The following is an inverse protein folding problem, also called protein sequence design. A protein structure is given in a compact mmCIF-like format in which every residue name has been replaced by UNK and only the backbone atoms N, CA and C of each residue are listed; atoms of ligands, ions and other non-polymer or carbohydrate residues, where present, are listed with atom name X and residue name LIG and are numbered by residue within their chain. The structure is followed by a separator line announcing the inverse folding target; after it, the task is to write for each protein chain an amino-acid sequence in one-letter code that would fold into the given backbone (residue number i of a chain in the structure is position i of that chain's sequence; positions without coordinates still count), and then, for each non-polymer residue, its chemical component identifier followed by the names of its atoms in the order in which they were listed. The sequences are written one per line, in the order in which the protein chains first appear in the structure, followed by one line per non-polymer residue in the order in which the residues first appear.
data_IF_605370326850
#
_entry.id   IF_605370326850
#
_cell.length_a   1.000
_cell.length_b   1.000
_cell.length_c   1.000
_cell.angle_alpha   90.00
_cell.angle_beta   90.00
_cell.angle_gamma   90.00
#
_symmetry.space_group_name_H-M   'P 1'
#
loop_
_entity.id
_entity.type
_entity.pdbx_description
1 polymer ?
#
# COMPACT_ATOMS: atom_id res chain seq x y z
N UNK A 1 -32.86 -32.15 5.35
CA UNK A 1 -33.31 -30.94 4.06
C UNK A 1 -33.37 -29.62 5.50
N UNK A 2 -33.48 -28.87 6.93
CA UNK A 2 -32.83 -28.07 7.42
C UNK A 2 -31.49 -27.70 7.35
N UNK A 3 -30.18 -28.64 7.20
CA UNK A 3 -28.77 -27.72 7.05
C UNK A 3 -28.72 -27.83 5.48
N UNK A 4 -29.41 -28.45 4.89
CA UNK A 4 -29.15 -27.90 2.87
C UNK A 4 -29.61 -26.54 2.96
N UNK A 5 -31.08 -26.27 3.55
CA UNK A 5 -31.71 -24.61 3.44
C UNK A 5 -30.54 -23.81 3.98
N UNK A 6 -30.49 -23.61 5.57
CA UNK A 6 -29.08 -22.94 6.22
C UNK A 6 -27.90 -22.60 5.03
N UNK A 7 -27.14 -23.57 4.62
CA UNK A 7 -26.00 -23.52 3.78
C UNK A 7 -26.65 -22.22 2.41
N UNK A 8 -27.75 -22.79 1.67
CA UNK A 8 -27.90 -21.96 0.28
C UNK A 8 -28.52 -20.57 1.03
N UNK A 9 -28.66 -20.31 1.77
CA UNK A 9 -28.76 -18.72 2.58
C UNK A 9 -27.68 -18.37 2.71
N UNK A 10 -26.90 -18.79 3.19
CA UNK A 10 -25.33 -17.81 3.77
C UNK A 10 -24.93 -18.34 2.88
N UNK A 11 -24.56 -19.23 1.52
CA UNK A 11 -24.23 -18.67 0.42
C UNK A 11 -24.68 -17.42 -0.52
N UNK A 12 -26.29 -17.14 -0.75
CA UNK A 12 -26.94 -16.45 -1.06
C UNK A 12 -26.73 -15.06 -0.42
N UNK A 13 -26.49 -15.14 1.15
CA UNK A 13 -26.20 -13.95 1.85
C UNK A 13 -24.84 -13.39 1.42
N UNK A 14 -23.62 -14.40 1.20
CA UNK A 14 -22.37 -13.78 1.14
C UNK A 14 -22.22 -13.36 -0.90
N UNK A 15 -23.01 -14.15 -1.87
CA UNK A 15 -23.45 -13.41 -3.15
C UNK A 15 -23.60 -11.96 -2.89
N UNK A 16 -24.98 -11.68 -2.12
CA UNK A 16 -25.74 -10.40 -2.12
C UNK A 16 -24.95 -9.55 -1.47
N UNK A 17 -23.82 -9.86 -0.42
CA UNK A 17 -22.54 -8.82 0.07
C UNK A 17 -21.77 -8.85 -1.14
N UNK A 18 -20.96 -9.56 -1.55
CA UNK A 18 -19.84 -9.11 -2.77
C UNK A 18 -20.55 -7.81 -3.95
N UNK A 19 -21.66 -8.73 -4.24
CA UNK A 19 -22.80 -7.69 -5.39
C UNK A 19 -22.87 -5.96 -4.58
N UNK A 20 -22.93 -6.67 -3.43
CA UNK A 20 -23.13 -4.79 -2.90
C UNK A 20 -22.12 -4.17 -2.94
N UNK A 21 -20.97 -5.07 -2.04
CA UNK A 21 -19.77 -4.40 -2.07
C UNK A 21 -19.05 -4.07 -3.89
N UNK A 22 -19.30 -4.87 -4.50
CA UNK A 22 -18.97 -4.34 -6.16
C UNK A 22 -19.82 -3.28 -6.71
N UNK A 23 -20.86 -2.83 -6.06
CA UNK A 23 -22.14 -2.05 -6.52
C UNK A 23 -21.81 -1.37 -5.81
N UNK A 24 -21.00 -0.66 -4.90
CA UNK A 24 -20.60 0.85 -4.71
C UNK A 24 -20.23 1.40 -5.51
N UNK A 25 -20.42 2.56 -6.22
CA UNK A 25 -19.55 3.06 -6.54
C UNK A 25 -18.96 4.03 -6.08
N UNK A 26 -17.60 3.93 -6.19
CA UNK A 26 -16.62 4.39 -5.10
C UNK A 26 -16.71 6.02 -5.64
N UNK A 27 -16.71 6.74 -4.69
CA UNK A 27 -16.74 8.51 -5.08
C UNK A 27 -15.48 8.93 -4.41
N UNK A 28 -13.99 8.88 -5.70
CA UNK A 28 -13.01 9.53 -4.84
C UNK A 28 -13.21 10.84 -4.56
N UNK A 29 -12.95 11.58 -3.47
CA UNK A 29 -12.65 12.74 -3.19
C UNK A 29 -13.02 13.69 -4.39
N UNK A 30 -14.03 15.34 -3.58
CA UNK A 30 -13.56 16.17 -4.58
C UNK A 30 -12.96 17.20 -3.55
N UNK A 31 -11.98 17.87 -4.49
CA UNK A 31 -11.72 19.31 -3.99
C UNK A 31 -12.35 20.33 -2.99
N UNK A 32 -11.92 20.18 -1.62
CA UNK A 32 -12.44 21.27 -0.98
C UNK A 32 -13.36 20.21 -0.20
N UNK A 33 -14.03 18.68 -0.32
CA UNK A 33 -14.53 18.09 0.64
C UNK A 33 -13.64 17.89 1.99
N UNK A 34 -13.88 18.17 2.90
CA UNK A 34 -13.98 17.69 4.20
C UNK A 34 -12.15 17.37 4.91
N UNK A 35 -11.24 18.16 4.27
CA UNK A 35 -10.13 18.60 4.75
C UNK A 35 -9.25 17.73 3.37
N UNK A 36 -10.11 17.62 1.95
CA UNK A 36 -9.24 17.10 0.88
C UNK A 36 -8.80 18.16 -0.18
N UNK A 37 -7.50 17.92 -0.89
CA UNK A 37 -7.05 18.93 -1.62
C UNK A 37 -6.62 18.13 -2.88
N UNK A 38 -7.48 17.82 -3.86
CA UNK A 38 -6.84 17.71 -4.99
C UNK A 38 -6.72 18.27 -6.34
N UNK A 39 -5.55 17.53 -6.44
CA UNK A 39 -4.60 18.36 -7.87
C UNK A 39 -4.37 17.38 -8.76
N UNK A 40 -4.74 18.05 -10.01
CA UNK A 40 -4.65 17.14 -11.23
C UNK A 40 -3.43 17.15 -12.03
N UNK A 41 -2.24 16.25 -11.77
CA UNK A 41 -1.13 16.66 -12.25
C UNK A 41 -1.02 16.46 -13.69
N UNK A 42 -1.64 15.56 -14.64
CA UNK A 42 -1.98 15.21 -15.92
C UNK A 42 -3.32 14.62 -16.04
N UNK A 43 -4.19 16.23 -16.07
CA UNK A 43 -5.85 15.88 -16.18
C UNK A 43 -6.29 14.70 -15.38
N UNK A 44 -7.21 13.80 -16.08
CA UNK A 44 -7.50 12.61 -14.99
C UNK A 44 -6.61 11.63 -15.19
N UNK A 45 -5.58 11.62 -16.17
CA UNK A 45 -4.34 10.36 -16.05
C UNK A 45 -3.43 9.80 -14.81
N UNK A 46 -3.45 11.25 -13.99
CA UNK A 46 -2.67 10.98 -13.12
C UNK A 46 -3.27 12.08 -11.80
N UNK A 47 -3.62 11.78 -11.09
CA UNK A 47 -4.19 12.64 -9.68
C UNK A 47 -3.76 12.58 -8.65
N UNK A 48 -3.59 13.81 -7.78
CA UNK A 48 -2.90 13.76 -6.28
C UNK A 48 -4.42 14.18 -5.68
N UNK A 49 -4.73 13.55 -4.75
CA UNK A 49 -5.55 13.47 -3.57
C UNK A 49 -4.34 13.86 -2.30
N UNK A 50 -4.98 14.90 -1.71
CA UNK A 50 -3.77 14.91 -0.31
C UNK A 50 -5.18 15.47 0.81
N UNK A 51 -5.07 15.08 2.34
CA UNK A 51 -6.01 14.84 2.83
C UNK A 51 -4.99 15.23 4.34
N UNK A 52 -6.00 16.63 5.00
CA UNK A 52 -5.28 17.46 5.99
C UNK A 52 -6.61 17.21 7.10
N UNK A 53 -6.46 16.42 8.14
CA UNK A 53 -7.66 16.67 9.10
C UNK A 53 -7.89 15.75 10.30
N UNK A 54 -9.14 15.57 11.30
CA UNK A 54 -9.28 14.78 11.97
C UNK A 54 -10.25 13.16 11.11
N UNK A 55 -9.50 12.37 11.26
CA UNK A 55 -9.81 11.26 10.99
C UNK A 55 -9.97 9.71 11.67
N UNK A 56 -10.60 8.89 12.15
CA UNK A 56 -10.48 7.76 13.12
C UNK A 56 -10.08 8.42 14.98
N UNK A 57 -10.74 9.51 14.92
CA UNK A 57 -10.36 10.25 16.38
C UNK A 57 -9.54 10.92 16.08
N UNK A 58 -8.10 11.31 15.32
CA UNK A 58 -7.20 11.52 15.24
C UNK A 58 -6.49 12.46 14.00
N UNK A 59 -5.92 13.42 14.27
CA UNK A 59 -5.49 13.96 13.26
C UNK A 59 -4.30 13.14 12.34
N UNK A 60 -4.75 13.21 10.80
CA UNK A 60 -4.23 12.49 9.61
C UNK A 60 -3.53 13.49 8.56
N UNK A 61 -2.41 13.25 8.00
CA UNK A 61 -2.14 13.55 6.94
C UNK A 61 -1.58 12.26 5.66
N UNK A 62 -2.38 12.35 4.89
CA UNK A 62 -2.40 11.21 3.68
C UNK A 62 -2.73 11.78 2.07
N UNK A 63 -1.55 10.83 1.44
CA UNK A 63 -1.25 11.12 0.25
C UNK A 63 -2.03 10.04 -0.55
N UNK A 64 -2.43 10.46 -1.54
CA UNK A 64 -3.73 9.10 -2.27
C UNK A 64 -2.67 9.96 -3.81
N UNK A 65 -1.81 9.00 -4.61
CA UNK A 65 -2.10 9.35 -6.14
C UNK A 65 -2.73 8.37 -6.90
N UNK A 66 -3.59 9.02 -7.63
CA UNK A 66 -4.35 7.70 -9.18
C UNK A 66 -3.93 7.77 -10.15
N UNK A 67 -3.35 6.74 -10.55
CA UNK A 67 -2.86 6.45 -11.97
C UNK A 67 -3.52 5.76 -12.53
N UNK A 68 -4.18 6.52 -14.26
CA UNK A 68 -5.09 5.62 -14.69
C UNK A 68 -4.33 4.72 -15.75
N UNK A 69 -4.24 3.42 -15.52
CA UNK A 69 -3.61 2.19 -16.57
C UNK A 69 -4.04 2.10 -17.73
N UNK A 70 -4.86 2.70 -17.98
CA UNK A 70 -5.22 2.37 -19.70
C UNK A 70 -4.65 3.56 -19.97
N UNK A 71 -4.32 4.69 -19.72
CA UNK A 71 -3.03 5.84 -20.01
C UNK A 71 -2.07 4.88 -20.46
N UNK A 72 -1.66 4.97 -22.01
CA UNK A 72 -0.47 4.74 -22.66
C UNK A 72 0.72 5.75 -22.38
N UNK A 73 0.72 6.68 -21.33
CA UNK A 73 1.70 7.69 -21.53
C UNK A 73 2.85 7.52 -20.47
N UNK A 74 2.70 6.59 -19.69
CA UNK A 74 3.00 6.00 -18.11
C UNK A 74 3.47 4.15 -18.12
N UNK A 75 4.39 4.31 -17.40
CA UNK A 75 5.60 3.12 -17.01
C UNK A 75 5.64 2.83 -15.76
N UNK A 76 5.67 1.90 -14.81
CA UNK A 76 5.69 0.98 -13.83
C UNK A 76 7.31 0.88 -13.98
N UNK A 77 7.93 1.27 -12.81
CA UNK A 77 9.30 0.83 -12.97
C UNK A 77 9.53 0.10 -11.31
N UNK A 78 9.87 -0.73 -11.36
CA UNK A 78 9.98 -1.69 -10.08
C UNK A 78 11.74 -1.47 -9.82
N UNK A 79 12.13 -0.88 -8.18
CA UNK A 79 13.79 -0.91 -8.35
C UNK A 79 14.54 -1.47 -7.62
N UNK A 80 14.95 -2.47 -7.54
CA UNK A 80 15.69 -3.42 -6.53
C UNK A 80 17.02 -2.90 -6.09
N UNK A 81 17.69 -2.42 -4.90
CA UNK A 81 18.87 -2.23 -4.96
C UNK A 81 19.79 -3.05 -4.03
N UNK A 82 21.10 -3.30 -4.71
CA UNK A 82 21.56 -4.23 -3.67
C UNK A 82 21.94 -3.02 -2.38
N UNK A 83 22.57 -1.80 -2.28
CA UNK A 83 22.28 -1.07 -1.31
C UNK A 83 21.53 -0.36 -0.95
N UNK A 84 20.72 0.17 0.02
CA UNK A 84 19.62 1.10 -0.08
C UNK A 84 20.03 2.66 -0.27
N UNK A 85 18.90 3.49 -0.95
CA UNK A 85 18.86 4.53 -1.27
C UNK A 85 17.48 5.49 -0.92
N UNK A 86 17.60 6.64 -0.33
CA UNK A 86 16.18 7.49 -0.53
C UNK A 86 15.78 7.74 -2.10
N UNK A 87 14.34 7.76 -1.36
CA UNK A 87 12.93 8.00 -2.33
C UNK A 87 13.60 8.65 -4.07
N UNK A 88 13.62 10.03 -3.01
CA UNK A 88 13.76 11.56 -4.07
C UNK A 88 14.71 10.62 -5.05
N UNK A 89 16.43 10.52 -4.08
CA UNK A 89 17.27 10.02 -5.20
C UNK A 89 17.10 8.84 -6.48
N UNK A 90 16.82 8.15 -5.98
CA UNK A 90 15.96 6.72 -6.71
C UNK A 90 14.75 7.59 -7.87
N UNK A 91 14.81 8.23 -7.54
CA UNK A 91 13.40 9.03 -8.52
C UNK A 91 13.32 9.76 -9.30
N UNK A 92 14.83 10.37 -9.13
CA UNK A 92 15.47 11.37 -9.72
C UNK A 92 16.41 10.57 -11.21
N UNK A 93 16.72 9.71 -10.20
CA UNK A 93 18.09 8.98 -10.75
C UNK A 93 17.57 7.84 -12.15
N UNK A 94 15.75 7.97 -12.07
CA UNK A 94 15.17 6.82 -13.12
C UNK A 94 14.35 8.09 -13.39
N UNK A 95 14.16 9.16 -13.37
CA UNK A 95 13.10 10.07 -14.17
C UNK A 95 12.42 10.11 -14.14
N UNK A 96 11.71 9.54 -12.89
CA UNK A 96 10.39 9.40 -12.08
C UNK A 96 9.37 10.17 -12.24
N UNK A 97 7.87 10.06 -12.46
CA UNK A 97 7.26 11.56 -12.08
C UNK A 97 6.38 11.48 -10.46
N UNK A 98 6.32 10.00 -10.20
CA UNK A 98 5.82 9.57 -8.76
C UNK A 98 6.87 8.42 -8.21
N UNK A 99 6.87 8.56 -7.21
CA UNK A 99 7.44 7.26 -6.54
C UNK A 99 6.74 7.23 -5.16
N UNK A 100 6.85 5.68 -4.52
CA UNK A 100 6.76 5.75 -3.28
C UNK A 100 7.70 4.23 -2.87
N UNK A 101 8.38 4.08 -1.35
CA UNK A 101 8.82 3.14 -0.92
C UNK A 101 7.78 1.74 -1.20
N UNK A 102 8.71 0.44 -0.82
CA UNK A 102 7.68 -1.08 -1.52
C UNK A 102 7.98 -1.87 -0.76
N UNK A 103 8.65 -3.06 -0.25
CA UNK A 103 8.83 -3.78 0.35
C UNK A 103 9.33 -3.79 1.45
N UNK A 104 9.31 -4.92 2.24
CA UNK A 104 10.22 -5.09 3.86
C UNK A 104 11.37 -5.59 3.68
N UNK A 105 11.78 -5.89 4.67
CA UNK A 105 13.33 -6.65 4.41
C UNK A 105 13.69 -7.36 3.06
N UNK A 106 14.79 -7.87 2.61
CA UNK A 106 15.34 -8.51 2.15
C UNK A 106 15.03 -10.07 2.46
N UNK A 107 15.38 -10.31 3.72
CA UNK A 107 14.67 -11.75 4.13
C UNK A 107 13.74 -12.23 4.40
N UNK A 108 13.08 -10.82 4.72
CA UNK A 108 11.19 -11.70 4.51
C UNK A 108 9.85 -11.21 3.79
N UNK A 109 10.90 -11.07 2.47
CA UNK A 109 10.29 -10.11 1.26
C UNK A 109 10.71 -11.52 0.13
N UNK A 110 10.13 -11.50 -0.87
CA UNK A 110 9.95 -11.84 -2.03
C UNK A 110 10.04 -10.98 -2.95
N UNK A 111 11.38 -10.62 -3.52
CA UNK A 111 11.66 -9.28 -4.80
C UNK A 111 12.12 -9.96 -6.04
N UNK A 112 11.65 -9.49 -6.79
CA UNK A 112 12.13 -9.61 -8.37
C UNK A 112 11.74 -8.86 -9.16
N UNK A 113 12.70 -8.17 -9.72
CA UNK A 113 12.81 -7.04 -11.36
C UNK A 113 13.23 -7.33 -12.43
N UNK A 114 12.77 -7.78 -13.77
CA UNK A 114 13.01 -8.02 -15.04
C UNK A 114 13.69 -9.15 -14.77
N UNK A 115 13.25 -10.25 -14.22
CA UNK A 115 13.13 -11.82 -14.42
C UNK A 115 14.40 -12.15 -12.92
N UNK A 116 14.97 -11.31 -12.52
CA UNK A 116 16.28 -11.36 -12.06
C UNK A 116 15.80 -11.38 -9.91
N UNK A 117 16.10 -12.84 -9.34
CA UNK A 117 15.38 -12.52 -7.84
C UNK A 117 16.37 -11.83 -7.42
N UNK A 118 16.15 -10.68 -6.35
CA UNK A 118 16.92 -9.93 -5.34
C UNK A 118 16.96 -10.79 -4.33
N UNK A 119 15.66 -11.27 -3.50
CA UNK A 119 15.06 -11.97 -2.39
C UNK A 119 14.46 -12.99 -2.69
N UNK A 120 14.11 -14.10 -2.04
CA UNK A 120 13.43 -15.41 -2.30
C UNK A 120 12.98 -15.38 -0.52
N UNK A 121 12.86 -14.91 0.44
CA UNK A 121 12.59 -15.16 1.53
C UNK A 121 12.87 -16.05 2.45
N UNK A 122 14.26 -15.73 3.14
CA UNK A 122 15.21 -16.61 3.86
C UNK A 122 14.52 -17.26 5.30
N UNK A 123 13.68 -16.07 5.68
CA UNK A 123 13.15 -16.50 7.20
C UNK A 123 12.83 -17.88 6.90
N UNK A 124 12.32 -18.83 8.75
CA UNK A 124 12.07 -19.43 8.55
C UNK A 124 10.70 -19.37 8.82
N UNK A 125 9.75 -19.97 8.99
CA UNK A 125 8.18 -20.69 8.75
C UNK A 125 7.84 -19.87 10.39
N UNK A 126 8.80 -20.26 11.76
CA UNK A 126 8.59 -20.15 13.03
C UNK A 126 8.87 -18.04 12.99
N UNK A 127 9.56 -17.65 12.32
CA UNK A 127 10.74 -16.48 12.75
C UNK A 127 9.09 -15.34 12.94
N UNK A 128 9.22 -14.64 13.79
CA UNK A 128 8.39 -13.42 14.27
C UNK A 128 7.82 -12.36 13.18
N UNK A 129 8.53 -12.51 11.81
CA UNK A 129 8.86 -11.55 10.58
C UNK A 129 7.89 -12.18 9.51
N UNK A 130 7.83 -13.58 9.64
CA UNK A 130 7.72 -14.31 8.58
C UNK A 130 6.61 -13.99 7.88
N UNK A 131 5.24 -13.59 8.56
CA UNK A 131 3.87 -13.23 8.13
C UNK A 131 3.91 -11.85 7.24
N UNK A 132 5.81 -11.43 6.73
CA UNK A 132 5.80 -9.91 6.26
C UNK A 132 5.82 -10.57 4.48
N UNK A 133 5.59 -11.57 3.87
CA UNK A 133 5.19 -11.53 2.55
C UNK A 133 4.04 -12.35 2.12
N UNK A 134 2.84 -11.83 2.68
CA UNK A 134 1.39 -12.53 2.47
C UNK A 134 1.10 -12.41 1.25
N UNK A 135 0.72 -11.19 0.67
CA UNK A 135 0.30 -11.00 -0.81
C UNK A 135 1.77 -10.04 -1.49
N UNK A 136 1.68 -9.98 -2.61
CA UNK A 136 2.32 -9.50 -3.49
C UNK A 136 1.61 -8.81 -5.10
N UNK A 137 2.07 -7.15 -5.37
CA UNK A 137 1.98 -6.75 -6.35
C UNK A 137 3.32 -7.12 -7.59
N UNK A 138 2.37 -7.74 -8.48
CA UNK A 138 3.23 -8.21 -9.73
C UNK A 138 2.91 -7.29 -11.18
N UNK A 139 3.64 -6.93 -12.05
CA UNK A 139 3.91 -6.16 -13.06
C UNK A 139 4.38 -6.91 -14.50
N UNK A 140 3.99 -7.14 -15.97
CA UNK A 140 4.49 -7.71 -16.64
C UNK A 140 4.79 -6.84 -17.68
N UNK A 141 4.27 -5.46 -17.98
CA UNK A 141 4.65 -4.60 -18.61
C UNK A 141 3.58 -3.89 -19.11
N UNK A 142 2.24 -4.59 -18.87
CA UNK A 142 0.89 -5.00 -19.53
C UNK A 142 -0.18 -4.56 -18.43
N UNK A 143 0.00 -5.78 -17.51
CA UNK A 143 -0.57 -6.11 -16.41
C UNK A 143 0.16 -6.15 -15.05
N UNK A 144 -1.00 -5.63 -14.14
CA UNK A 144 -0.96 -5.63 -12.71
C UNK A 144 -1.65 -6.76 -12.39
N UNK A 145 -1.09 -7.09 -11.34
CA UNK A 145 -1.69 -8.36 -10.09
C UNK A 145 -1.43 -8.05 -8.66
N UNK A 146 -2.47 -7.93 -7.56
CA UNK A 146 -2.24 -7.57 -6.48
C UNK A 146 -2.84 -9.23 -6.09
N UNK A 147 -2.06 -9.81 -5.12
CA UNK A 147 -2.65 -11.71 -4.93
C UNK A 147 -1.79 -11.75 -3.57
N UNK A 148 -2.54 -12.78 -3.26
CA UNK A 148 -1.91 -13.38 -1.68
C UNK A 148 -0.71 -14.77 -2.62
N UNK A 149 0.20 -14.81 -1.76
CA UNK A 149 1.41 -15.81 -2.23
C UNK A 149 2.22 -16.41 -0.93
N UNK A 150 3.13 -17.15 -1.60
CA UNK A 150 4.15 -17.76 -0.44
C UNK A 150 5.39 -17.87 -1.19
N UNK A 151 6.38 -18.32 -0.51
CA UNK A 151 7.55 -18.38 -1.50
C UNK A 151 7.84 -19.00 -2.79
N UNK A 152 7.05 -20.27 -2.61
CA UNK A 152 6.53 -21.37 -3.81
C UNK A 152 6.06 -20.79 -4.69
N UNK A 153 4.48 -19.97 -4.47
CA UNK A 153 4.12 -19.07 -5.44
C UNK A 153 4.20 -18.05 -6.23
N UNK A 154 5.35 -17.55 -5.88
CA UNK A 154 6.28 -16.37 -6.03
C UNK A 154 7.08 -17.14 -7.40
N UNK A 155 8.30 -17.79 -6.37
CA UNK A 155 9.16 -18.93 -7.42
C UNK A 155 8.55 -19.23 -8.61
N UNK A 156 7.14 -19.67 -8.58
CA UNK A 156 6.62 -19.81 -10.12
C UNK A 156 6.22 -19.08 -10.45
N UNK A 157 6.15 -18.20 -10.27
CA UNK A 157 5.18 -16.78 -10.57
C UNK A 157 5.98 -16.39 -11.45
N UNK A 158 5.30 -16.11 -12.99
CA UNK A 158 6.00 -15.61 -14.58
C UNK A 158 6.60 -14.03 -14.91
N UNK A 159 5.62 -13.42 -13.66
CA UNK A 159 5.77 -11.98 -14.01
C UNK A 159 7.00 -11.66 -13.62
N UNK A 160 7.94 -10.73 -14.41
CA UNK A 160 8.76 -10.24 -14.51
C UNK A 160 9.18 -9.25 -13.21
N UNK A 161 8.62 -8.52 -13.60
CA UNK A 161 8.71 -8.04 -11.87
C UNK A 161 7.54 -8.41 -10.57
N UNK A 162 7.70 -8.60 -9.37
CA UNK A 162 6.85 -8.82 -8.60
C UNK A 162 7.71 -8.20 -6.91
N UNK A 163 6.72 -7.42 -6.20
CA UNK A 163 7.24 -7.39 -4.70
C UNK A 163 6.28 -8.21 -4.03
N UNK A 164 6.63 -8.78 -3.08
CA UNK A 164 5.89 -9.33 -1.73
C UNK A 164 5.90 -8.26 -0.67
N UNK A 165 4.91 -8.68 0.22
CA UNK A 165 4.55 -7.33 1.54
C UNK A 165 3.79 -8.18 2.13
N UNK A 166 2.60 -7.37 3.02
CA UNK A 166 2.14 -7.87 3.91
C UNK A 166 0.97 -6.72 4.88
N UNK A 167 0.13 -6.69 5.36
CA UNK A 167 -1.55 -7.63 4.83
C UNK A 167 -1.70 -7.31 3.74
N UNK A 168 -2.22 -8.49 3.05
CA UNK A 168 -3.31 -8.17 2.01
C UNK A 168 -4.40 -6.95 2.75
N UNK A 169 -5.34 -6.01 2.48
CA UNK A 169 -5.82 -4.90 2.82
C UNK A 169 -7.35 -5.63 2.16
N UNK A 170 -7.23 -5.72 0.95
CA UNK A 170 -8.53 -5.50 0.05
C UNK A 170 -8.66 -7.17 -0.84
N UNK A 171 -9.09 -8.13 -0.54
CA UNK A 171 -9.17 -8.69 -1.97
C UNK A 171 -10.38 -9.31 -2.33
N UNK A 172 -10.57 -8.77 -3.58
CA UNK A 172 -12.02 -8.65 -4.56
C UNK A 172 -12.90 -8.12 -3.58
N UNK A 173 -12.81 -6.98 -3.30
CA UNK A 173 -13.89 -6.29 -2.65
C UNK A 173 -13.78 -6.59 -1.26
N UNK A 174 -13.29 -7.77 -0.30
CA UNK A 174 -13.17 -8.40 0.63
C UNK A 174 -11.98 -7.44 1.77
N UNK A 175 -13.07 -7.30 3.08
CA UNK A 175 -11.97 -6.00 4.15
C UNK A 175 -11.10 -7.18 4.67
N UNK A 176 -9.59 -7.96 4.32
CA UNK A 176 -9.07 -8.79 5.07
C UNK A 176 -8.21 -8.22 5.76
N UNK A 177 -7.64 -6.92 5.17
CA UNK A 177 -7.04 -6.50 6.23
C UNK A 177 -6.89 -6.01 7.65
N UNK A 178 -9.11 -5.95 7.57
CA UNK A 178 -10.08 -5.85 8.67
C UNK A 178 -9.90 -6.53 9.83
N UNK A 179 -9.67 -7.80 9.25
CA UNK A 179 -9.45 -9.32 10.32
C UNK A 179 -8.39 -9.70 10.63
N UNK A 180 -7.10 -9.54 9.56
CA UNK A 180 -5.64 -9.50 9.85
C UNK A 180 -4.86 -9.90 10.82
N UNK A 181 -5.04 -9.23 12.05
CA UNK A 181 -4.86 -9.70 13.25
C UNK A 181 -5.47 -10.55 14.39
N UNK A 182 -6.61 -11.05 13.92
CA UNK A 182 -7.78 -11.96 14.48
C UNK A 182 -8.53 -11.05 15.45
N UNK A 183 -9.06 -11.63 16.42
CA UNK A 183 -9.39 -11.55 18.00
C UNK A 183 -7.90 -10.98 18.78
N UNK A 184 -8.10 -9.92 19.50
CA UNK A 184 -7.22 -9.26 20.04
C UNK A 184 -8.00 -9.14 21.58
N UNK A 185 -9.04 -9.93 22.12
CA UNK A 185 -9.87 -9.56 23.31
C UNK A 185 -8.87 -9.65 24.88
N UNK A 186 -8.00 -10.55 24.75
CA UNK A 186 -7.57 -10.73 25.91
C UNK A 186 -6.18 -10.92 25.56
N UNK A 187 -5.69 -10.17 24.83
CA UNK A 187 -4.48 -9.94 24.33
C UNK A 187 -3.47 -8.38 24.68
N UNK A 188 -2.56 -7.97 25.72
CA UNK A 188 -2.41 -7.06 25.62
C UNK A 188 -1.03 -6.85 24.59
N UNK A 189 -1.44 -6.09 23.51
CA UNK A 189 -0.81 -5.98 22.64
C UNK A 189 0.25 -4.65 22.41
N UNK A 190 0.47 -4.16 23.69
CA UNK A 190 1.45 -3.40 24.26
C UNK A 190 2.78 -4.15 24.68
N UNK A 191 2.58 -5.65 25.18
CA UNK A 191 3.18 -6.32 25.43
C UNK A 191 4.39 -7.15 24.59
N UNK A 192 3.24 -7.45 23.53
CA UNK A 192 3.80 -8.31 22.31
C UNK A 192 5.07 -7.67 21.69
N UNK A 193 5.95 -8.26 20.97
CA UNK A 193 7.26 -7.76 20.36
C UNK A 193 6.90 -6.83 19.14
N UNK A 194 7.41 -5.55 19.32
CA UNK A 194 7.39 -4.78 17.90
C UNK A 194 7.18 -5.09 16.93
N UNK A 195 7.64 -6.25 15.82
CA UNK A 195 7.16 -7.01 14.86
C UNK A 195 6.47 -8.65 15.16
N UNK A 196 5.80 -8.55 16.12
CA UNK A 196 4.76 -9.53 16.37
C UNK A 196 3.78 -8.85 15.51
N UNK A 197 3.32 -9.64 14.36
CA UNK A 197 1.83 -8.78 13.35
C UNK A 197 0.67 -8.31 14.34
N UNK A 198 0.46 -8.66 15.33
CA UNK A 198 -0.87 -8.40 16.23
C UNK A 198 -0.77 -6.93 16.62
N UNK A 199 0.83 -7.10 17.25
CA UNK A 199 1.03 -5.48 17.41
C UNK A 199 1.56 -4.57 16.29
N UNK A 200 2.26 -4.95 15.60
CA UNK A 200 2.51 -4.38 14.28
C UNK A 200 1.31 -3.91 13.58
N UNK A 201 0.34 -4.58 12.86
CA UNK A 201 -0.86 -4.31 12.40
C UNK A 201 -1.62 -3.64 13.25
N UNK A 202 -1.99 -3.81 14.16
CA UNK A 202 -3.10 -3.19 15.27
C UNK A 202 -2.69 -1.79 16.07
N UNK A 203 -1.74 -1.56 15.96
CA UNK A 203 -1.07 -0.28 16.30
C UNK A 203 -0.93 0.83 15.10
N UNK A 204 -1.56 2.27 15.66
CA UNK A 204 -1.15 2.66 14.44
C UNK A 204 0.02 3.69 14.28
N UNK A 205 0.35 3.24 12.58
CA UNK A 205 2.36 3.48 12.30
C UNK A 205 1.42 4.37 11.06
N UNK A 206 2.66 5.44 10.63
CA UNK A 206 2.77 5.59 8.79
C UNK A 206 3.27 4.31 8.18
N UNK A 207 1.86 4.26 7.05
CA UNK A 207 1.49 3.58 6.12
C UNK A 207 1.86 3.73 4.83
N UNK A 208 2.54 3.02 3.91
CA UNK A 208 2.47 2.64 1.84
C UNK A 208 1.52 1.75 1.74
N UNK A 209 0.98 1.50 1.24
CA UNK A 209 -0.24 0.86 0.37
C UNK A 209 0.00 1.60 -1.08
N UNK A 210 -0.32 0.22 -1.86
CA UNK A 210 -0.73 -0.05 -3.31
C UNK A 210 -2.24 -0.79 -3.28
N UNK A 211 -2.93 0.15 -4.15
CA UNK A 211 -4.64 -0.70 -4.56
C UNK A 211 -4.55 -0.70 -5.74
N UNK A 212 -5.66 -1.36 -6.44
CA UNK A 212 -6.05 -1.51 -8.06
C UNK A 212 -8.09 -1.50 -7.86
N UNK A 213 -8.01 -0.08 -8.73
CA UNK A 213 -9.56 -0.37 -8.26
C UNK A 213 -10.11 -0.72 -9.57
N UNK A 214 -11.45 -1.00 -10.15
CA UNK A 214 -11.85 -1.54 -10.73
C UNK A 214 -12.42 -0.59 -11.94
N UNK A 215 -11.86 0.65 -12.13
CA UNK A 215 -11.74 1.16 -13.30
C UNK A 215 -10.27 1.22 -13.86
N UNK A 216 -9.52 0.51 -13.46
CA UNK A 216 -8.21 0.01 -13.53
C UNK A 216 -7.18 1.29 -13.73
N UNK A 217 -7.67 1.83 -12.19
CA UNK A 217 -6.42 2.88 -11.81
C UNK A 217 -5.62 2.22 -10.77
N UNK A 218 -4.40 2.16 -10.65
CA UNK A 218 -3.50 2.21 -9.61
C UNK A 218 -3.51 3.00 -8.43
N UNK A 219 -3.35 2.73 -6.91
CA UNK A 219 -3.66 4.01 -5.91
C UNK A 219 -2.27 3.26 -5.65
N UNK A 220 -1.28 4.68 -5.18
CA UNK A 220 -0.35 4.38 -4.28
C UNK A 220 -0.64 5.83 -3.01
N UNK A 221 -0.47 5.06 -1.85
CA UNK A 221 -1.22 5.55 -0.52
C UNK A 221 -0.10 5.70 0.16
N UNK A 222 0.10 7.20 0.89
CA UNK A 222 1.40 7.44 2.09
C UNK A 222 0.17 7.78 3.14
N UNK A 223 0.11 7.17 4.52
CA UNK A 223 -0.30 7.79 5.59
C UNK A 223 0.76 8.10 6.52
N UNK A 224 0.96 9.43 6.75
CA UNK A 224 1.80 9.59 7.92
C UNK A 224 1.79 9.30 9.39
N UNK A 225 2.78 9.82 10.05
CA UNK A 225 2.21 9.23 11.61
C UNK A 225 3.73 9.51 12.92
N UNK A 226 2.98 9.00 13.64
CA UNK A 226 4.41 8.95 14.47
C UNK A 226 4.40 10.63 14.91
N UNK A 227 3.46 11.30 14.89
CA UNK A 227 3.32 12.93 15.54
C UNK A 227 1.97 13.39 15.67
N UNK A 228 1.83 14.46 16.53
CA UNK A 228 0.53 15.25 16.84
C UNK A 228 0.09 15.50 15.69
N UNK A 229 0.30 15.81 14.67
CA UNK A 229 0.17 16.17 13.00
C UNK A 229 -0.56 15.30 12.41
N UNK A 230 -0.20 13.97 12.48
CA UNK A 230 -0.28 13.07 12.11
C UNK A 230 -0.52 11.29 12.76
N UNK A 231 -1.34 11.04 13.22
CA UNK A 231 -1.27 9.40 13.96
C UNK A 231 -0.76 8.41 13.46
N UNK A 232 -1.11 8.23 11.89
CA UNK A 232 -0.78 6.86 11.53
C UNK A 232 -2.10 6.45 11.42
N UNK A 233 -2.46 5.41 11.22
CA UNK A 233 -3.38 3.90 10.54
C UNK A 233 -3.09 2.83 11.27
N UNK A 234 -3.78 1.96 11.73
CA UNK A 234 -3.81 0.20 12.13
C UNK A 234 -4.01 -0.42 10.48
N UNK A 235 -3.96 -1.20 9.95
CA UNK A 235 -4.30 -2.26 9.20
C UNK A 235 -5.82 -2.30 8.79
N UNK A 236 -6.81 -2.26 9.78
CA UNK A 236 -7.89 -1.75 9.76
C UNK A 236 -8.20 -0.83 9.75
N UNK A 237 -7.71 0.24 10.17
CA UNK A 237 -8.26 1.49 9.74
C UNK A 237 -7.89 2.60 8.40
N UNK A 238 -6.94 1.54 7.46
CA UNK A 238 -5.96 1.76 6.55
C UNK A 238 -7.05 1.22 5.40
N UNK A 239 -7.64 -0.31 5.99
CA UNK A 239 -8.90 -0.89 4.97
C UNK A 239 -9.78 0.10 4.80
N UNK A 240 -10.19 0.16 5.67
CA UNK A 240 -11.59 1.49 5.88
C UNK A 240 -11.80 2.56 5.42
N UNK A 241 -10.56 3.02 5.49
CA UNK A 241 -9.97 4.16 4.66
C UNK A 241 -10.12 4.37 2.88
N UNK A 242 -9.27 3.00 2.70
CA UNK A 242 -9.62 2.75 1.15
C UNK A 242 -10.88 2.52 0.36
N UNK A 243 -12.13 1.35 1.25
CA UNK A 243 -12.95 1.34 0.83
C UNK A 243 -13.94 2.36 0.47
N UNK A 244 -13.88 3.56 1.97
CA UNK A 244 -14.47 4.32 2.01
C UNK A 244 -14.75 5.66 0.88
N UNK A 245 -13.39 5.88 0.60
CA UNK A 245 -13.14 6.73 -0.74
C UNK A 245 -12.43 6.18 -1.77
N UNK A 246 -12.48 4.85 -2.14
CA UNK A 246 -12.01 4.73 -3.58
C UNK A 246 -12.01 3.43 -3.45
N UNK A 247 -12.49 2.57 -2.82
CA UNK A 247 -13.35 1.48 -3.06
C UNK A 247 -12.42 0.25 -4.09
N UNK A 248 -11.09 0.18 -3.80
CA UNK A 248 -10.95 -0.67 -4.50
C UNK A 248 -10.93 -2.44 -4.43
N UNK A 249 -10.75 -3.03 -5.91
CA UNK A 249 -10.93 -4.30 -6.08
C UNK A 249 -10.10 -5.23 -5.04
N UNK A 250 -8.76 -4.72 -5.09
CA UNK A 250 -7.88 -5.59 -4.35
C UNK A 250 -6.38 -4.22 -4.21
N UNK A 251 -5.78 -4.51 -2.60
CA UNK A 251 -4.52 -3.10 -1.89
C UNK A 251 -3.88 -3.95 -0.93
N UNK A 252 -3.19 -4.21 -1.31
CA UNK A 252 -1.49 -4.61 -0.27
C UNK A 252 -1.00 -3.45 0.28
N UNK A 253 -0.65 -3.82 1.61
CA UNK A 253 0.21 -2.79 2.29
C UNK A 253 1.37 -3.54 2.36
N UNK A 254 2.37 -2.39 1.84
CA UNK A 254 3.56 -1.87 1.86
C UNK A 254 4.34 -1.33 3.16
N UNK A 255 5.74 -1.70 3.02
CA UNK A 255 6.41 -1.56 4.28
C UNK A 255 6.65 0.05 4.90
N UNK A 256 6.40 0.29 5.92
CA UNK A 256 5.13 1.39 6.61
C UNK A 256 6.45 2.00 7.63
N UNK A 257 5.95 2.77 8.23
CA UNK A 257 6.93 3.46 9.87
C UNK A 257 7.54 4.44 8.82
N UNK A 258 8.79 3.96 9.45
CA UNK A 258 9.98 5.65 8.93
C UNK A 258 10.31 5.23 6.94
N UNK A 259 10.00 4.17 6.45
CA UNK A 259 10.08 4.27 5.24
C UNK A 259 9.17 4.71 4.73
N UNK A 260 8.00 4.81 5.18
CA UNK A 260 6.96 5.78 4.59
C UNK A 260 7.05 6.57 3.78
N UNK A 261 7.68 6.75 2.05
CA UNK A 261 7.81 8.22 1.75
C UNK A 261 7.09 8.40 0.34
N UNK A 262 6.77 9.46 -0.26
CA UNK A 262 6.10 10.02 -1.75
C UNK A 262 6.39 10.93 -2.20
N UNK A 263 7.37 10.31 -2.76
CA UNK A 263 7.84 11.64 -4.60
C UNK A 263 6.79 11.87 -5.35
N UNK A 264 6.28 13.24 -5.75
CA UNK A 264 5.94 13.58 -6.90
C UNK A 264 6.89 14.94 -7.58
N UNK A 265 7.38 14.59 -8.05
CA UNK A 265 7.99 15.76 -9.41
C UNK A 265 7.29 17.24 -9.10
N UNK A 266 8.53 18.00 -9.00
CA UNK A 266 7.64 19.62 -9.22
C UNK A 266 6.42 19.25 -8.33
N UNK A 267 6.11 19.07 -7.18
CA UNK A 267 5.25 19.16 -6.50
C UNK A 267 5.55 18.99 -4.83
N UNK A 268 6.36 18.39 -4.51
CA UNK A 268 6.86 18.27 -2.77
C UNK A 268 7.49 19.54 -2.29
N UNK A 269 8.92 18.86 -1.64
CA UNK A 269 9.59 19.52 -0.84
C UNK A 269 10.62 20.12 -1.80
N UNK A 270 11.17 21.70 -1.73
CA UNK A 270 11.93 22.18 -2.96
C UNK A 270 13.21 21.28 -3.76
N UNK A 271 13.93 20.53 -2.68
CA UNK A 271 15.20 19.85 -2.78
C UNK A 271 14.71 18.82 -3.07
N UNK A 272 13.74 18.09 -2.59
CA UNK A 272 13.32 16.37 -2.66
C UNK A 272 12.42 16.03 -3.44
N UNK A 273 11.27 16.94 -3.76
CA UNK A 273 10.12 16.81 -4.28
C UNK A 273 8.98 15.48 -3.29
N UNK A 274 9.44 15.28 -2.02
CA UNK A 274 8.92 14.59 -1.17
C UNK A 274 7.08 15.35 -0.29
N UNK A 275 6.89 14.97 -0.96
CA UNK A 275 4.70 15.06 -0.48
C UNK A 275 4.54 15.15 1.10
N UNK A 276 4.75 13.74 1.76
CA UNK A 276 5.09 13.49 2.92
C UNK A 276 5.80 13.85 3.64
N UNK A 277 6.09 13.28 4.92
CA UNK A 277 6.37 13.64 6.50
C UNK A 277 7.02 12.30 6.96
N UNK A 278 8.36 12.01 5.89
CA UNK A 278 8.79 10.82 6.34
C UNK A 278 9.49 10.72 7.94
N UNK A 279 9.41 9.70 8.44
CA UNK A 279 9.50 10.06 10.36
C UNK A 279 10.96 9.12 10.27
N UNK A 280 12.00 8.49 9.67
CA UNK A 280 13.26 8.27 10.48
C UNK A 280 14.13 8.89 10.98
N UNK A 281 14.21 10.16 10.83
CA UNK A 281 14.72 11.47 11.28
C UNK A 281 14.22 11.62 12.64
N UNK A 282 13.44 11.11 12.80
CA UNK A 282 12.10 11.89 14.24
C UNK A 282 11.96 13.17 14.20
N UNK A 283 11.73 13.89 13.03
CA UNK A 283 11.02 15.09 13.10
C UNK A 283 10.06 15.17 12.19
N UNK A 284 9.14 15.83 12.27
CA UNK A 284 8.29 15.98 11.20
C UNK A 284 8.07 17.03 10.20
N UNK A 285 9.28 16.05 8.76
CA UNK A 285 10.06 17.18 7.92
C UNK A 285 9.53 16.47 6.99
N UNK A 286 9.66 17.02 5.68
CA UNK A 286 10.52 16.54 4.38
C UNK A 286 11.61 15.56 4.23
N UNK A 287 12.31 15.43 5.39
CA UNK A 287 14.23 15.50 5.11
C UNK A 287 14.44 13.65 5.84
N UNK A 288 13.08 13.47 6.36
CA UNK A 288 13.13 12.12 7.05
C UNK A 288 13.51 11.10 6.16
N UNK A 289 14.09 10.61 4.96
CA UNK A 289 13.54 9.92 3.82
C UNK A 289 14.90 8.63 4.30
N UNK A 290 14.09 7.37 4.61
CA UNK A 290 15.24 6.14 5.07
C UNK A 290 15.49 5.99 3.83
N UNK A 291 16.64 5.29 3.79
CA UNK A 291 17.49 4.71 3.06
C UNK A 291 17.18 3.13 2.58
N UNK A 292 15.87 3.00 1.52
CA UNK A 292 15.75 1.48 1.45
C UNK A 292 15.74 0.99 -0.23
N UNK A 293 15.84 -0.12 -0.42
CA UNK A 293 16.17 -1.00 -1.16
C UNK A 293 15.39 -1.54 -2.22
N UNK A 294 14.10 -1.20 -2.11
CA UNK A 294 13.01 -1.78 -3.05
C UNK A 294 11.96 -0.03 -3.33
N UNK A 295 12.06 0.30 -4.25
CA UNK A 295 11.38 1.77 -4.58
C UNK A 295 9.84 1.15 -5.97
N UNK A 296 8.63 2.02 -5.76
CA UNK A 296 8.04 1.50 -6.87
C UNK A 296 7.76 3.03 -7.64
N UNK A 297 7.95 2.78 -8.77
CA UNK A 297 7.92 3.76 -9.46
C UNK A 297 7.17 4.40 -10.58
N UNK A 298 6.25 5.67 -11.26
CA UNK A 298 5.79 5.90 -12.07
C UNK A 298 6.51 7.06 -12.96
N UNK A 299 7.03 6.46 -14.28
CA UNK A 299 7.96 7.13 -15.48
C UNK A 299 6.94 7.67 -16.99
N UNK A 300 7.38 8.73 -17.14
CA UNK A 300 6.78 8.32 -18.42
C UNK A 300 7.53 7.91 -19.33
N UNK A 301 6.42 7.50 -20.06
CA UNK A 301 7.07 6.92 -21.35
C UNK A 301 7.17 7.78 -22.33
N UNK A 302 8.55 7.47 -22.88
CA UNK A 302 9.08 8.00 -24.04
C UNK A 302 8.63 8.41 -25.48
#
# INVERSE_FOLDING_TARGET
MKKIFVLLILVLAMVNAESQAASRKARAPKNGEAGWVVKQLDGNKLVWYSFRGEMYGAQQFINVLSLDLNSKDYELDFVALNRGDSLSSVAVKHNAVVGVNASYEWDASFIKVDGKIYSDITLPSDHLRYWKHEGAIGYDGKKIEIAYGNKETYLKNKMPNLFSCSPMLIDNYELVGSKFVGDLTNVDVKQLPSEDYRRHQSVRHPRTAVALTRSNRLLLVTVDGRSVNSAGMSAKELTEFLVKWFNPRYALNMDGGGSTTMYIKGSGESLTDVVNYPTDNNHYDHYGQRRVTTHFLVKRKK
#
